data_IF_088547293986
#
_entry.id   IF_088547293986
#
_cell.length_a   1.000
_cell.length_b   1.000
_cell.length_c   1.000
_cell.angle_alpha   90.00
_cell.angle_beta   90.00
_cell.angle_gamma   90.00
#
_symmetry.space_group_name_H-M   'P 1'
#
loop_
_entity.id
_entity.type
_entity.pdbx_description
1 polymer ?
#
# COMPACT_ATOMS: atom_id res chain seq x y z
N UNK A 1 -24.57 -32.71 -11.72
CA UNK A 1 -23.31 -32.44 -11.45
C UNK A 1 -22.14 -32.47 -11.98
N UNK A 2 -22.14 -33.68 -12.52
CA UNK A 2 -20.70 -33.63 -13.45
C UNK A 2 -20.26 -32.43 -14.39
N UNK A 3 -21.21 -31.96 -15.28
CA UNK A 3 -21.45 -31.18 -16.47
C UNK A 3 -21.92 -29.21 -15.92
N UNK A 4 -21.52 -29.41 -14.87
CA UNK A 4 -21.61 -27.91 -13.88
C UNK A 4 -19.93 -27.54 -13.80
N UNK A 5 -19.72 -26.74 -14.92
CA UNK A 5 -18.46 -26.18 -15.07
C UNK A 5 -18.80 -25.19 -14.25
N UNK A 6 -18.55 -25.33 -12.85
CA UNK A 6 -18.07 -24.15 -11.53
C UNK A 6 -16.78 -23.77 -11.48
N UNK A 7 -15.84 -23.38 -12.75
CA UNK A 7 -14.74 -22.89 -13.11
C UNK A 7 -13.47 -23.66 -11.92
N UNK A 8 -14.04 -24.92 -11.02
CA UNK A 8 -13.20 -25.42 -9.77
C UNK A 8 -12.31 -26.05 -10.69
N UNK A 9 -11.03 -25.74 -10.37
CA UNK A 9 -10.15 -26.52 -10.81
C UNK A 9 -9.42 -26.19 -9.26
N UNK A 10 -10.31 -25.93 -8.53
CA UNK A 10 -9.68 -25.75 -6.86
C UNK A 10 -9.83 -27.07 -5.92
N UNK A 11 -8.64 -27.53 -5.69
CA UNK A 11 -8.47 -28.61 -5.04
C UNK A 11 -9.34 -29.16 -4.07
N UNK A 12 -9.48 -27.70 -3.27
CA UNK A 12 -10.74 -28.29 -2.09
C UNK A 12 -11.66 -27.85 -2.23
N UNK A 13 -12.06 -27.32 -3.33
CA UNK A 13 -13.21 -27.23 -3.64
C UNK A 13 -14.06 -28.46 -4.41
N UNK A 14 -15.51 -28.33 -3.94
CA UNK A 14 -16.51 -29.75 -4.84
C UNK A 14 -17.70 -28.78 -4.77
N UNK A 15 -18.43 -29.22 -6.40
CA UNK A 15 -19.31 -28.90 -6.57
C UNK A 15 -20.16 -30.13 -6.00
N UNK A 16 -21.63 -29.24 -5.31
CA UNK A 16 -22.39 -30.42 -4.80
C UNK A 16 -24.16 -29.42 -5.33
N UNK A 17 -24.93 -30.33 -4.70
CA UNK A 17 -26.44 -30.58 -5.62
C UNK A 17 -27.36 -29.96 -3.87
N UNK A 18 -28.12 -28.63 -3.14
CA UNK A 18 -28.93 -28.79 -2.66
C UNK A 18 -29.86 -29.92 -2.45
N UNK A 19 -29.84 -30.71 -1.60
CA UNK A 19 -30.86 -32.05 -0.85
C UNK A 19 -32.28 -31.67 -0.07
N UNK A 20 -32.19 -30.82 1.07
CA UNK A 20 -32.62 -29.97 1.24
C UNK A 20 -32.18 -29.01 2.39
N UNK A 21 -33.51 -27.90 2.95
CA UNK A 21 -33.17 -26.77 3.61
C UNK A 21 -33.74 -27.08 4.80
N UNK A 22 -33.30 -26.70 5.80
CA UNK A 22 -33.59 -26.66 7.12
C UNK A 22 -33.38 -24.91 7.83
N UNK A 23 -34.31 -24.63 8.64
CA UNK A 23 -33.91 -23.23 9.16
C UNK A 23 -32.00 -22.68 9.77
N UNK A 24 -31.14 -23.46 9.79
CA UNK A 24 -29.99 -23.59 10.58
C UNK A 24 -29.38 -24.16 9.53
N UNK A 25 -29.30 -25.24 8.85
CA UNK A 25 -28.59 -25.52 7.69
C UNK A 25 -28.95 -26.00 6.01
N UNK A 26 -28.26 -26.63 5.71
CA UNK A 26 -28.55 -27.11 4.13
C UNK A 26 -28.04 -28.89 4.24
N UNK A 27 -28.57 -29.44 3.97
CA UNK A 27 -28.02 -31.02 3.39
C UNK A 27 -27.65 -30.62 1.55
N UNK A 28 -26.61 -31.17 1.39
CA UNK A 28 -25.97 -31.33 0.13
C UNK A 28 -25.83 -32.66 -0.36
N UNK A 29 -25.73 -32.87 -1.51
CA UNK A 29 -25.18 -34.33 -2.16
C UNK A 29 -23.84 -34.06 -3.16
N UNK A 30 -23.37 -35.01 -3.12
CA UNK A 30 -22.30 -35.10 -4.58
C UNK A 30 -22.41 -36.00 -5.45
N UNK A 31 -21.54 -36.21 -6.09
CA UNK A 31 -21.80 -36.44 -7.87
C UNK A 31 -21.42 -38.09 -7.10
N UNK A 32 -20.36 -38.60 -6.39
CA UNK A 32 -20.22 -39.74 -5.47
C UNK A 32 -21.35 -40.51 -4.87
N UNK A 33 -22.40 -40.06 -4.61
CA UNK A 33 -23.09 -40.42 -3.91
C UNK A 33 -23.50 -39.60 -2.43
N UNK A 34 -22.27 -39.34 -2.00
CA UNK A 34 -21.82 -38.82 -0.35
C UNK A 34 -23.04 -37.41 -0.43
N UNK A 35 -23.05 -37.25 1.16
CA UNK A 35 -24.02 -35.92 1.52
C UNK A 35 -23.34 -35.79 2.28
N UNK A 36 -23.29 -34.44 2.64
CA UNK A 36 -22.78 -33.28 3.80
C UNK A 36 -24.01 -32.19 4.23
N UNK A 37 -23.24 -31.60 5.10
CA UNK A 37 -24.25 -30.81 5.89
C UNK A 37 -23.34 -29.55 5.97
N UNK A 38 -23.96 -28.55 5.32
CA UNK A 38 -23.52 -26.31 5.43
C UNK A 38 -24.52 -26.15 6.46
N UNK A 39 -24.18 -25.44 7.35
CA UNK A 39 -24.71 -24.65 8.40
C UNK A 39 -25.10 -23.37 8.27
N UNK A 40 -25.68 -22.47 8.15
CA UNK A 40 -26.24 -21.37 7.80
C UNK A 40 -24.98 -20.41 7.79
N UNK A 41 -24.60 -20.24 9.18
CA UNK A 41 -22.83 -19.59 9.24
C UNK A 41 -21.57 -19.95 8.31
N UNK A 42 -21.70 -20.96 7.75
CA UNK A 42 -20.68 -21.20 6.24
C UNK A 42 -21.64 -20.83 5.25
N UNK A 43 -22.54 -20.26 5.29
CA UNK A 43 -23.39 -19.43 4.09
C UNK A 43 -23.76 -18.05 4.04
N UNK A 44 -22.55 -17.47 4.99
CA UNK A 44 -23.12 -16.00 5.49
C UNK A 44 -22.52 -14.97 4.02
N UNK A 45 -22.23 -15.43 2.79
CA UNK A 45 -21.70 -14.19 1.71
C UNK A 45 -22.96 -13.56 1.63
N UNK A 46 -22.68 -12.22 1.46
CA UNK A 46 -23.48 -11.15 1.45
C UNK A 46 -23.96 -11.11 0.01
N UNK A 47 -25.36 -11.24 -0.22
CA UNK A 47 -25.45 -10.90 -1.92
C UNK A 47 -25.47 -9.64 -2.08
N UNK A 48 -25.00 -8.92 -3.23
CA UNK A 48 -24.81 -8.04 -3.93
C UNK A 48 -25.90 -6.95 -4.08
N UNK A 49 -25.97 -5.98 -2.52
CA UNK A 49 -27.32 -4.97 -3.13
C UNK A 49 -28.01 -5.17 -1.81
N UNK A 50 -28.26 -6.65 -1.16
CA UNK A 50 -29.52 -6.86 -0.09
C UNK A 50 -28.48 -7.35 0.96
N UNK A 51 -29.18 -7.14 2.15
CA UNK A 51 -28.87 -7.61 3.68
C UNK A 51 -29.07 -8.88 3.72
N UNK A 52 -29.33 -9.65 2.84
CA UNK A 52 -29.77 -10.90 2.57
C UNK A 52 -28.36 -12.06 2.44
N UNK A 53 -28.55 -12.94 3.37
CA UNK A 53 -27.09 -13.61 2.96
C UNK A 53 -27.28 -15.00 1.85
N UNK A 54 -26.48 -15.65 1.67
CA UNK A 54 -26.46 -16.91 0.81
C UNK A 54 -27.47 -17.76 0.84
N UNK A 55 -27.30 -18.22 1.99
CA UNK A 55 -27.92 -19.38 2.84
C UNK A 55 -29.90 -18.74 2.67
N UNK A 56 -30.10 -18.08 2.75
CA UNK A 56 -31.61 -17.29 2.81
C UNK A 56 -31.93 -17.53 1.35
N UNK A 57 -31.18 -17.01 0.28
CA UNK A 57 -31.74 -17.46 -1.62
C UNK A 57 -31.60 -18.93 -1.92
N UNK A 58 -30.91 -20.07 -1.08
CA UNK A 58 -30.71 -21.76 -1.61
C UNK A 58 -31.81 -22.00 -1.41
N UNK A 59 -31.97 -23.10 -2.70
CA UNK A 59 -33.31 -23.41 -3.03
C UNK A 59 -33.20 -25.31 -3.06
N UNK A 60 -33.45 -25.84 -2.92
CA UNK A 60 -33.50 -27.42 -3.30
C UNK A 60 -33.09 -27.02 -4.80
N UNK A 61 -32.38 -28.34 -5.24
CA UNK A 61 -31.83 -28.24 -6.47
C UNK A 61 -30.98 -27.51 -6.85
N UNK A 62 -30.42 -26.77 -6.16
CA UNK A 62 -29.70 -25.36 -6.70
C UNK A 62 -28.12 -25.98 -6.48
N UNK A 63 -27.06 -25.85 -7.68
CA UNK A 63 -26.00 -26.68 -7.48
C UNK A 63 -24.88 -25.00 -7.23
N UNK A 64 -24.10 -25.54 -6.30
CA UNK A 64 -23.28 -25.01 -5.40
C UNK A 64 -21.83 -25.22 -5.20
N UNK A 65 -20.67 -24.44 -5.55
CA UNK A 65 -19.83 -24.91 -4.65
C UNK A 65 -19.36 -24.47 -3.27
N UNK A 66 -18.61 -25.54 -2.76
CA UNK A 66 -18.80 -25.93 -1.18
C UNK A 66 -16.74 -26.61 -1.12
N UNK A 67 -16.54 -25.75 0.16
CA UNK A 67 -15.18 -26.40 0.82
C UNK A 67 -15.51 -27.05 1.84
N UNK A 68 -14.62 -27.69 2.32
CA UNK A 68 -14.62 -28.55 3.74
C UNK A 68 -14.08 -27.54 4.60
N UNK A 69 -15.11 -27.69 5.95
CA UNK A 69 -14.05 -26.89 7.00
C UNK A 69 -14.84 -27.98 8.31
N UNK A 70 -13.75 -28.53 8.61
CA UNK A 70 -13.92 -29.34 9.66
C UNK A 70 -14.72 -30.63 9.53
N UNK A 71 -15.93 -31.12 10.17
CA UNK A 71 -16.84 -32.00 9.53
C UNK A 71 -17.93 -31.18 9.06
N UNK A 72 -17.99 -30.16 8.70
CA UNK A 72 -18.87 -28.98 8.26
C UNK A 72 -18.53 -29.21 6.69
N UNK A 73 -19.70 -28.23 5.93
CA UNK A 73 -19.10 -27.28 4.68
C UNK A 73 -19.57 -26.36 4.82
N UNK A 74 -18.61 -25.44 3.82
CA UNK A 74 -18.58 -24.02 3.49
C UNK A 74 -19.07 -23.90 2.29
N UNK A 75 -19.91 -22.56 1.86
CA UNK A 75 -20.31 -21.90 1.06
C UNK A 75 -19.63 -21.28 0.05
N UNK A 76 -18.82 -21.38 -1.31
CA UNK A 76 -17.78 -20.81 -1.82
C UNK A 76 -18.63 -20.29 -2.88
N UNK A 77 -18.02 -19.15 -4.05
CA UNK A 77 -18.02 -18.06 -4.83
C UNK A 77 -17.13 -17.73 -5.25
N UNK A 78 -17.14 -17.44 -6.73
CA UNK A 78 -16.01 -17.03 -7.41
C UNK A 78 -15.97 -15.15 -7.08
N UNK A 79 -15.43 -14.43 -6.50
CA UNK A 79 -15.85 -12.91 -5.90
C UNK A 79 -15.94 -12.44 -7.03
N UNK A 80 -16.74 -11.51 -7.30
CA UNK A 80 -17.14 -10.23 -8.35
C UNK A 80 -16.26 -9.35 -7.91
N UNK A 81 -15.48 -9.34 -6.78
CA UNK A 81 -14.65 -7.70 -6.55
C UNK A 81 -13.22 -8.85 -6.35
N UNK A 82 -12.49 -7.81 -7.22
CA UNK A 82 -11.18 -8.56 -7.67
C UNK A 82 -10.08 -7.53 -7.16
N UNK A 83 -8.49 -7.79 -7.52
CA UNK A 83 -7.90 -7.08 -7.05
C UNK A 83 -6.17 -7.32 -7.47
N UNK A 84 -5.31 -6.80 -7.58
CA UNK A 84 -3.81 -7.06 -7.43
C UNK A 84 -2.70 -6.70 -6.24
N UNK A 85 -1.93 -7.81 -6.23
CA UNK A 85 -0.79 -7.37 -5.30
C UNK A 85 0.53 -7.81 -5.91
N UNK A 86 1.44 -6.68 -5.24
CA UNK A 86 2.93 -7.56 -6.11
C UNK A 86 3.53 -7.21 -4.27
N UNK A 87 4.91 -8.15 -4.73
CA UNK A 87 5.86 -8.28 -3.29
C UNK A 87 6.84 -7.76 -3.59
N UNK A 88 8.02 -7.16 -3.71
CA UNK A 88 9.23 -6.93 -4.34
C UNK A 88 10.78 -6.40 -2.82
N UNK A 89 11.50 -7.01 -3.29
CA UNK A 89 12.65 -6.64 -2.61
C UNK A 89 13.21 -5.55 -3.45
N UNK A 90 13.07 -4.70 -2.02
CA UNK A 90 13.76 -3.06 -2.42
C UNK A 90 15.24 -2.82 -2.71
N UNK A 91 15.77 -3.49 -2.61
CA UNK A 91 17.44 -3.87 -2.56
C UNK A 91 18.00 -4.12 -3.90
N UNK A 92 17.12 -5.52 -4.23
CA UNK A 92 17.60 -5.36 -5.60
C UNK A 92 16.40 -5.31 -7.12
N UNK A 93 15.23 -5.26 -6.39
CA UNK A 93 13.89 -4.75 -7.32
C UNK A 93 13.04 -6.31 -7.60
N UNK A 94 13.59 -6.90 -7.42
CA UNK A 94 13.38 -8.63 -7.71
C UNK A 94 11.69 -8.66 -6.92
N UNK A 95 10.79 -8.51 -8.20
CA UNK A 95 9.57 -9.19 -7.98
C UNK A 95 9.50 -10.64 -7.33
N UNK A 96 9.07 -10.80 -5.65
CA UNK A 96 9.20 -12.09 -5.05
C UNK A 96 7.78 -12.76 -5.40
N UNK A 97 6.76 -12.27 -5.30
CA UNK A 97 5.56 -12.75 -5.71
C UNK A 97 4.66 -11.28 -6.61
N UNK A 98 3.53 -12.25 -6.82
CA UNK A 98 2.70 -11.11 -7.76
C UNK A 98 1.25 -12.26 -7.82
N UNK A 99 0.38 -11.32 -7.58
CA UNK A 99 -1.45 -11.82 -7.70
C UNK A 99 -1.97 -10.61 -8.38
N UNK A 100 -2.32 -11.17 -10.08
CA UNK A 100 -3.19 -10.17 -10.78
C UNK A 100 -4.64 -10.75 -10.55
N UNK A 101 -5.29 -11.26 -9.73
CA UNK A 101 -6.70 -11.93 -9.68
C UNK A 101 -6.80 -12.75 -8.52
N UNK A 102 -8.11 -13.22 -8.94
CA UNK A 102 -8.58 -14.72 -7.80
C UNK A 102 -7.80 -16.14 -8.91
N UNK A 103 -8.05 -15.78 -10.30
CA UNK A 103 -7.50 -17.08 -10.68
C UNK A 103 -7.01 -16.81 -12.48
N UNK A 104 -5.67 -16.94 -12.45
CA UNK A 104 -5.93 -16.56 -14.14
C UNK A 104 -6.29 -17.76 -14.99
N UNK A 105 -6.73 -18.59 -14.99
CA UNK A 105 -7.26 -19.59 -15.63
C UNK A 105 -9.01 -19.27 -16.20
N UNK A 106 -9.55 -18.31 -14.79
CA UNK A 106 -11.07 -17.72 -15.24
C UNK A 106 -10.67 -16.55 -15.67
N UNK A 107 -9.65 -15.23 -15.54
CA UNK A 107 -9.42 -14.05 -16.96
C UNK A 107 -8.10 -14.14 -16.28
N UNK A 108 -7.11 -13.54 -17.84
CA UNK A 108 -5.91 -13.60 -17.79
C UNK A 108 -5.43 -12.50 -17.35
N UNK A 109 -6.49 -11.23 -17.36
CA UNK A 109 -5.92 -10.31 -16.91
C UNK A 109 -5.36 -9.86 -15.41
N UNK A 110 -4.07 -9.44 -15.59
CA UNK A 110 -3.57 -9.39 -14.62
C UNK A 110 -3.51 -7.83 -13.68
N UNK A 111 -4.27 -7.82 -12.61
CA UNK A 111 -4.45 -6.79 -12.32
C UNK A 111 -3.30 -5.95 -11.40
N UNK A 112 -2.27 -6.71 -11.09
CA UNK A 112 -0.97 -6.01 -10.55
C UNK A 112 -0.37 -5.08 -11.69
N UNK A 113 -0.13 -5.81 -13.06
CA UNK A 113 0.53 -4.60 -13.77
C UNK A 113 -0.55 -4.33 -14.44
N UNK A 114 -1.69 -4.47 -14.97
CA UNK A 114 -2.19 -3.69 -16.05
C UNK A 114 -3.72 -3.19 -15.58
N UNK A 115 -4.00 -3.12 -14.61
CA UNK A 115 -5.29 -2.59 -14.14
C UNK A 115 -4.29 -0.95 -13.68
N UNK A 116 -5.00 -0.23 -14.31
CA UNK A 116 -4.83 1.33 -13.72
C UNK A 116 -5.82 1.98 -13.33
N UNK A 117 -5.57 2.23 -11.90
CA UNK A 117 -6.73 2.43 -10.80
C UNK A 117 -5.92 3.68 -10.42
N UNK A 118 -6.99 4.68 -9.53
CA UNK A 118 -7.05 5.70 -8.69
C UNK A 118 -6.52 4.94 -7.57
N UNK A 119 -4.94 5.24 -6.91
CA UNK A 119 -4.50 4.82 -6.01
C UNK A 119 -5.42 5.77 -4.34
N UNK A 120 -6.20 6.46 -4.71
CA UNK A 120 -5.90 7.72 -3.70
C UNK A 120 -5.41 8.32 -2.62
N UNK A 121 -5.72 8.03 -1.17
CA UNK A 121 -4.74 8.67 -0.03
C UNK A 121 -2.98 7.59 -0.32
N UNK A 122 -3.42 6.45 -0.94
CA UNK A 122 -1.62 6.01 -1.09
C UNK A 122 -0.90 6.59 -1.97
N UNK A 123 -1.31 7.76 -2.50
CA UNK A 123 -0.25 8.84 -3.62
C UNK A 123 0.37 9.54 -2.71
N UNK A 124 -0.63 9.91 -1.08
CA UNK A 124 -0.01 11.61 -0.44
C UNK A 124 1.15 11.52 -0.45
N UNK A 125 1.98 10.46 -0.07
CA UNK A 125 3.39 10.13 0.72
C UNK A 125 4.17 11.29 -0.56
N UNK A 126 4.23 10.94 -1.97
CA UNK A 126 4.74 11.73 -2.58
C UNK A 126 4.39 13.52 -2.64
N UNK A 127 3.17 13.39 -2.48
CA UNK A 127 2.59 15.11 -2.41
C UNK A 127 4.12 15.73 -1.32
N UNK A 128 3.56 15.08 0.04
CA UNK A 128 4.47 15.37 0.64
C UNK A 128 6.23 15.37 0.77
N UNK A 129 6.69 14.29 0.04
CA UNK A 129 8.11 14.91 -0.48
C UNK A 129 8.45 15.57 -1.30
N UNK A 130 7.48 16.11 -1.99
CA UNK A 130 7.30 17.24 -2.83
C UNK A 130 7.34 18.72 -1.98
N UNK A 131 6.59 18.23 -0.91
CA UNK A 131 6.20 19.56 -0.03
C UNK A 131 7.83 19.47 0.90
N UNK A 132 8.10 18.44 1.24
CA UNK A 132 9.36 18.51 2.15
C UNK A 132 10.54 19.13 1.60
N UNK A 133 11.03 19.03 0.04
CA UNK A 133 11.52 19.08 -0.98
C UNK A 133 11.55 20.52 -1.49
N UNK A 134 10.46 21.40 -1.06
CA UNK A 134 9.92 22.64 -1.33
C UNK A 134 10.08 23.18 -0.05
N UNK A 135 10.66 22.91 1.34
CA UNK A 135 11.16 23.09 2.19
C UNK A 135 10.65 23.46 4.03
N UNK A 136 9.22 22.71 3.69
CA UNK A 136 8.43 21.92 4.44
C UNK A 136 9.10 21.25 5.89
N UNK A 137 8.75 21.06 6.70
CA UNK A 137 9.47 20.01 7.76
C UNK A 137 7.89 18.59 8.48
N UNK A 138 7.96 18.00 8.78
CA UNK A 138 7.55 16.99 9.15
C UNK A 138 6.57 18.18 10.13
N UNK A 139 7.29 18.88 11.14
CA UNK A 139 6.58 19.34 11.95
C UNK A 139 6.03 21.26 11.57
N UNK A 140 5.64 21.06 10.13
CA UNK A 140 5.20 22.39 9.82
C UNK A 140 3.75 22.38 10.25
N UNK A 141 3.31 23.17 10.72
CA UNK A 141 1.73 23.77 10.52
C UNK A 141 0.79 23.58 9.97
N UNK A 142 0.09 23.18 9.45
CA UNK A 142 -1.06 22.65 8.35
C UNK A 142 -1.87 23.24 8.96
N UNK A 143 -3.00 23.96 8.10
CA UNK A 143 -4.46 24.01 8.91
C UNK A 143 -5.57 23.17 7.89
N UNK A 144 -5.77 22.01 8.65
CA UNK A 144 -7.01 20.91 8.55
C UNK A 144 -8.36 21.81 8.77
N UNK A 145 -9.10 22.47 7.64
CA UNK A 145 -10.25 23.12 7.74
C UNK A 145 -10.95 23.56 5.98
N UNK A 146 -11.57 24.44 6.23
CA UNK A 146 -12.20 24.16 4.31
C UNK A 146 -11.33 24.85 3.40
N UNK A 147 -11.12 24.44 2.65
CA UNK A 147 -10.49 24.28 1.28
C UNK A 147 -10.94 24.84 -0.47
N UNK A 148 -10.95 25.54 -0.94
CA UNK A 148 -11.86 25.68 -2.06
C UNK A 148 -10.83 26.74 -2.55
N UNK A 149 -10.97 26.25 -4.04
CA UNK A 149 -10.19 26.43 -5.39
C UNK A 149 -11.16 26.94 -6.44
N UNK A 150 -10.95 28.33 -7.20
CA UNK A 150 -11.46 28.94 -8.60
C UNK A 150 -10.64 27.91 -9.48
N UNK A 151 -11.77 27.34 -10.31
CA UNK A 151 -10.48 26.55 -11.37
C UNK A 151 -11.04 27.17 -12.56
N UNK A 152 -12.34 27.68 -13.01
CA UNK A 152 -12.56 28.82 -14.06
C UNK A 152 -13.78 29.26 -14.25
N UNK A 153 -14.32 29.69 -15.12
CA UNK A 153 -15.82 30.70 -15.35
C UNK A 153 -16.49 29.60 -15.35
N UNK A 154 -16.28 28.59 -16.42
CA UNK A 154 -17.01 27.11 -16.72
C UNK A 154 -17.23 26.72 -15.50
N UNK A 155 -16.20 26.06 -14.30
CA UNK A 155 -16.06 24.98 -13.51
C UNK A 155 -16.49 25.55 -12.10
N UNK A 156 -16.29 26.64 -12.16
CA UNK A 156 -16.53 27.68 -10.77
C UNK A 156 -15.87 27.05 -9.73
N UNK A 157 -15.85 27.05 -8.70
CA UNK A 157 -15.23 26.91 -7.27
C UNK A 157 -15.50 25.28 -6.82
N UNK A 158 -14.38 24.66 -6.52
CA UNK A 158 -13.96 23.25 -6.11
C UNK A 158 -13.93 23.31 -4.55
N UNK A 159 -14.58 22.61 -4.21
CA UNK A 159 -14.27 23.07 -2.33
C UNK A 159 -13.84 21.11 -2.22
N UNK A 160 -12.86 20.97 -1.57
CA UNK A 160 -12.33 19.66 -1.02
C UNK A 160 -12.67 19.14 0.30
N UNK A 161 -13.06 18.57 0.83
CA UNK A 161 -13.65 17.59 2.55
C UNK A 161 -12.91 16.52 2.62
N UNK A 162 -12.89 16.25 3.66
CA UNK A 162 -12.35 14.94 4.77
C UNK A 162 -12.87 14.14 4.31
N UNK A 163 -12.85 12.71 4.48
CA UNK A 163 -13.28 11.45 4.25
C UNK A 163 -14.42 12.00 5.53
N UNK A 164 -13.70 12.13 6.92
CA UNK A 164 -14.79 12.12 7.79
C UNK A 164 -15.60 13.22 8.00
N UNK A 165 -15.63 14.39 7.27
CA UNK A 165 -16.95 15.57 6.77
C UNK A 165 -15.65 16.60 7.45
N UNK A 166 -16.00 17.25 8.24
CA UNK A 166 -15.28 18.41 9.09
C UNK A 166 -13.72 18.59 8.85
N UNK A 167 -13.20 19.69 9.20
CA UNK A 167 -11.46 20.02 9.74
C UNK A 167 -11.74 19.55 11.65
N UNK A 168 -10.27 19.87 11.29
CA UNK A 168 -10.19 19.67 13.13
C UNK A 168 -9.04 20.89 13.25
N UNK A 169 -8.63 21.57 11.94
CA UNK A 169 -7.70 23.01 13.29
C UNK A 169 -6.05 23.07 12.92
N UNK A 170 -5.40 23.68 12.99
CA UNK A 170 -3.81 23.47 12.68
C UNK A 170 -3.37 22.02 13.28
N UNK A 171 -2.19 21.63 12.29
CA UNK A 171 -2.25 19.95 12.56
C UNK A 171 -0.56 20.15 12.24
N UNK A 172 0.59 19.23 12.52
CA UNK A 172 1.81 18.82 12.24
C UNK A 172 1.44 18.64 11.04
N UNK A 173 2.36 18.77 9.70
CA UNK A 173 2.49 17.95 8.61
C UNK A 173 2.41 16.21 8.83
N UNK A 174 3.34 15.87 9.82
CA UNK A 174 3.03 14.18 10.37
C UNK A 174 1.78 13.71 10.98
N UNK A 175 1.05 14.45 11.41
CA UNK A 175 -0.19 14.19 12.27
C UNK A 175 -1.18 13.64 10.20
N UNK A 176 -1.04 14.77 9.75
CA UNK A 176 -1.93 15.01 8.75
C UNK A 176 -1.89 13.62 7.48
N UNK A 177 -0.33 13.06 7.82
CA UNK A 177 -0.34 11.85 6.70
C UNK A 177 -1.12 10.89 8.04
N UNK A 178 -0.21 10.60 8.69
CA UNK A 178 -0.77 9.72 9.80
C UNK A 178 -2.34 9.36 9.85
N UNK A 179 -3.37 10.57 9.86
CA UNK A 179 -4.61 10.51 9.79
C UNK A 179 -5.04 10.52 8.30
N UNK A 180 -4.48 10.88 7.38
CA UNK A 180 -4.86 11.03 5.92
C UNK A 180 -5.70 11.79 5.75
N UNK A 181 -5.52 13.03 6.20
CA UNK A 181 -6.35 14.51 6.10
C UNK A 181 -5.94 15.13 4.54
N UNK A 182 -7.26 14.84 3.88
CA UNK A 182 -7.28 15.66 2.84
C UNK A 182 -7.34 17.01 2.28
N UNK A 183 -7.84 17.58 3.12
CA UNK A 183 -7.85 18.83 3.44
C UNK A 183 -6.20 19.39 3.67
N UNK A 184 -5.54 19.05 4.56
CA UNK A 184 -4.12 19.41 4.78
C UNK A 184 -3.40 18.93 3.60
N UNK A 185 -3.56 18.04 2.74
CA UNK A 185 -2.74 17.22 1.56
C UNK A 185 -3.13 18.28 0.78
N UNK A 186 -4.50 18.91 0.19
CA UNK A 186 -4.75 19.57 -0.68
C UNK A 186 -4.10 21.29 -0.49
N UNK A 187 -3.74 21.56 0.70
CA UNK A 187 -2.96 22.89 0.81
C UNK A 187 -1.75 23.08 1.23
N UNK A 188 -1.11 21.87 1.56
CA UNK A 188 0.42 21.57 0.96
C UNK A 188 0.91 21.50 -0.19
N UNK A 189 0.01 20.69 -1.19
CA UNK A 189 -0.10 20.75 -2.84
C UNK A 189 -0.02 21.98 -3.48
N UNK A 190 -0.99 22.98 -2.79
CA UNK A 190 -1.28 23.93 -3.27
C UNK A 190 -0.03 24.97 -2.87
N UNK A 191 0.36 24.65 -1.31
CA UNK A 191 1.50 25.99 -1.43
C UNK A 191 2.70 25.39 -2.06
N UNK A 192 3.29 24.02 -2.21
CA UNK A 192 4.26 23.34 -2.97
C UNK A 192 4.93 23.74 -4.55
N UNK A 193 3.12 23.89 -4.82
CA UNK A 193 2.75 23.63 -6.61
C UNK A 193 2.86 22.60 -6.98
N UNK A 194 1.70 22.25 -7.66
CA UNK A 194 1.16 21.27 -8.49
C UNK A 194 2.33 20.65 -9.80
N UNK A 195 2.84 21.54 -10.45
CA UNK A 195 4.25 21.31 -11.07
C UNK A 195 5.79 20.42 -10.66
N UNK A 196 5.83 20.88 -9.01
CA UNK A 196 6.74 19.70 -8.25
C UNK A 196 5.80 18.32 -8.13
N UNK A 197 4.71 18.29 -7.54
CA UNK A 197 3.88 17.55 -7.15
C UNK A 197 3.69 16.13 -8.08
N UNK A 198 3.30 16.82 -9.68
CA UNK A 198 3.19 16.16 -10.62
C UNK A 198 4.54 15.80 -11.13
N UNK A 199 5.94 16.61 -10.77
CA UNK A 199 7.09 15.97 -11.00
C UNK A 199 8.10 14.96 -10.24
N UNK A 200 7.36 14.88 -8.94
CA UNK A 200 8.05 14.00 -7.87
C UNK A 200 7.35 12.88 -8.17
N UNK A 201 5.69 12.56 -8.83
CA UNK A 201 5.26 11.32 -9.09
C UNK A 201 6.09 10.46 -10.70
N UNK A 202 6.36 11.19 -11.72
CA UNK A 202 6.73 10.89 -12.51
C UNK A 202 8.51 10.56 -12.26
N UNK A 203 9.05 11.12 -11.52
CA UNK A 203 11.02 10.46 -11.24
C UNK A 203 10.93 9.66 -10.29
N UNK A 204 9.44 9.38 -9.72
CA UNK A 204 9.57 7.68 -9.13
C UNK A 204 8.50 6.92 -9.73
N UNK A 205 8.05 7.01 -10.99
CA UNK A 205 7.73 6.31 -11.90
C UNK A 205 6.11 5.79 -11.80
N UNK A 206 5.72 6.55 -10.82
CA UNK A 206 4.14 6.20 -10.55
C UNK A 206 2.95 6.66 -12.22
N UNK A 207 3.31 7.68 -12.79
CA UNK A 207 3.00 8.54 -13.58
C UNK A 207 4.63 7.81 -14.94
N UNK A 208 3.77 7.81 -16.30
CA UNK A 208 4.42 6.86 -17.39
C UNK A 208 5.10 7.85 -17.83
N UNK A 209 6.33 7.84 -18.93
CA UNK A 209 7.33 8.45 -19.13
C UNK A 209 6.21 9.18 -20.49
N UNK A 210 6.16 10.29 -20.68
CA UNK A 210 5.58 10.83 -22.02
C UNK A 210 3.77 11.13 -21.15
N UNK A 211 3.41 11.16 -19.82
CA UNK A 211 1.94 10.83 -20.05
C UNK A 211 1.94 11.20 -18.00
N UNK A 212 2.59 12.75 -18.21
CA UNK A 212 2.49 13.72 -16.71
C UNK A 212 0.95 13.58 -16.16
N UNK A 213 0.36 13.58 -15.36
CA UNK A 213 -0.58 13.92 -14.44
C UNK A 213 -1.17 15.73 -14.56
N UNK A 214 -2.05 15.86 -14.87
CA UNK A 214 -2.53 17.22 -14.75
C UNK A 214 -2.29 18.02 -13.47
N UNK A 215 -1.75 19.31 -14.12
CA UNK A 215 -1.54 19.83 -12.58
C UNK A 215 -2.61 20.74 -12.09
N UNK A 216 -3.35 19.65 -11.41
CA UNK A 216 -4.71 19.90 -10.83
C UNK A 216 -4.78 19.36 -9.25
N UNK A 217 -5.20 20.55 -8.35
CA UNK A 217 -5.46 19.49 -7.14
C UNK A 217 -5.83 18.39 -6.89
N UNK A 218 -6.60 17.85 -7.49
CA UNK A 218 -7.21 15.95 -7.65
C UNK A 218 -5.99 15.19 -7.58
N UNK A 219 -5.07 15.70 -8.42
CA UNK A 219 -4.18 14.52 -8.50
C UNK A 219 -3.55 14.63 -6.69
N UNK A 220 -3.05 15.33 -6.04
CA UNK A 220 -2.63 15.18 -4.82
C UNK A 220 -3.29 14.36 -4.35
N UNK A 221 -4.75 13.88 -4.35
CA UNK A 221 -5.54 12.96 -3.35
C UNK A 221 -5.77 12.00 -4.10
N UNK A 222 -4.99 11.52 -5.24
CA UNK A 222 -4.62 10.42 -6.05
C UNK A 222 -5.92 10.05 -6.97
N UNK A 223 -5.98 11.01 -7.34
CA UNK A 223 -6.47 10.82 -8.34
C UNK A 223 -6.30 10.63 -10.12
N UNK A 224 -5.39 10.53 -9.92
CA UNK A 224 -4.10 9.95 -10.97
C UNK A 224 -4.32 8.64 -11.19
N UNK A 225 -4.44 7.65 -12.67
CA UNK A 225 -4.42 6.45 -12.01
C UNK A 225 -2.64 5.68 -12.42
N UNK A 226 -2.98 4.59 -11.88
CA UNK A 226 -1.51 3.44 -11.74
C UNK A 226 -2.08 2.53 -11.56
N UNK A 227 -1.17 1.35 -11.89
CA UNK A 227 -0.68 0.16 -11.60
C UNK A 227 -0.45 0.24 -10.05
N UNK A 228 -0.51 -1.15 -9.29
CA UNK A 228 -0.17 -1.61 -8.46
C UNK A 228 1.52 -1.64 -8.24
N UNK A 229 2.15 -2.71 -9.08
CA UNK A 229 3.28 -2.50 -10.02
C UNK A 229 4.39 -1.11 -9.27
N UNK A 230 3.63 0.20 -10.26
CA UNK A 230 4.47 1.42 -10.06
C UNK A 230 4.10 1.72 -8.78
N UNK A 231 3.14 1.55 -8.30
CA UNK A 231 3.18 1.94 -6.46
C UNK A 231 3.81 1.12 -5.78
N UNK A 232 4.78 -0.26 -5.70
CA UNK A 232 5.13 -0.99 -4.99
C UNK A 232 6.52 -0.46 -5.37
N UNK A 233 6.85 -0.14 -6.64
CA UNK A 233 8.54 0.27 -6.91
C UNK A 233 8.54 1.37 -6.62
N UNK A 234 7.56 2.64 -6.62
CA UNK A 234 7.83 4.33 -5.93
C UNK A 234 7.91 3.77 -3.98
N UNK A 235 7.21 2.48 -3.52
CA UNK A 235 7.33 3.02 -2.20
C UNK A 235 9.22 1.93 -1.66
N UNK A 236 8.98 1.24 -2.95
CA UNK A 236 10.65 1.13 -2.86
C UNK A 236 11.86 1.80 -3.08
N UNK A 237 11.43 2.77 -3.83
CA UNK A 237 12.44 3.67 -3.91
C UNK A 237 12.61 4.21 -2.45
N UNK A 238 11.31 4.83 -1.64
CA UNK A 238 11.53 5.46 -0.22
C UNK A 238 12.47 4.75 0.42
N UNK A 239 12.03 3.56 0.44
CA UNK A 239 12.73 2.62 1.24
C UNK A 239 14.51 2.44 1.30
N UNK A 240 14.96 2.72 -0.14
CA UNK A 240 16.34 2.41 -0.58
C UNK A 240 16.60 4.36 -0.99
N UNK A 241 16.24 5.04 0.05
CA UNK A 241 16.14 6.49 0.41
C UNK A 241 16.06 7.16 -1.23
N UNK A 242 15.64 7.09 -1.73
CA UNK A 242 15.60 7.68 -3.09
C UNK A 242 15.82 6.98 -4.43
N UNK A 243 16.90 6.12 -4.05
CA UNK A 243 17.04 5.38 -5.57
C UNK A 243 16.43 4.53 -6.12
N UNK A 244 16.13 4.40 -7.23
CA UNK A 244 15.48 4.33 -8.05
C UNK A 244 16.22 3.10 -8.58
N UNK A 245 15.48 1.72 -8.32
CA UNK A 245 15.99 -0.02 -8.99
C UNK A 245 14.58 -0.35 -9.64
N UNK A 246 15.02 -1.08 -10.96
CA UNK A 246 14.21 -1.06 -11.86
C UNK A 246 13.40 -2.76 -11.57
N UNK A 247 11.95 -3.10 -11.53
CA UNK A 247 11.55 -4.06 -10.77
C UNK A 247 11.69 -5.71 -11.88
N UNK A 248 12.12 -6.29 -11.68
CA UNK A 248 12.45 -7.57 -12.46
C UNK A 248 12.01 -8.86 -12.10
N UNK A 249 11.12 -9.84 -12.64
CA UNK A 249 10.57 -10.97 -12.68
C UNK A 249 11.49 -12.29 -13.09
N UNK A 250 12.47 -11.76 -13.74
CA UNK A 250 13.34 -13.04 -14.81
C UNK A 250 14.96 -12.71 -14.70
N UNK A 251 15.41 -13.52 -13.65
CA UNK A 251 16.92 -12.97 -13.74
C UNK A 251 17.76 -13.27 -14.76
N UNK A 252 17.47 -14.09 -15.34
CA UNK A 252 17.98 -14.99 -16.48
C UNK A 252 17.27 -16.24 -16.84
N UNK A 253 17.34 -16.35 -18.63
CA UNK A 253 16.77 -17.54 -19.39
C UNK A 253 17.76 -17.99 -19.83
N UNK A 254 17.94 -19.51 -19.56
CA UNK A 254 18.85 -20.42 -20.27
C UNK A 254 18.15 -21.43 -21.18
N UNK A 255 18.93 -21.58 -21.98
CA UNK A 255 18.25 -23.08 -23.08
C UNK A 255 18.88 -24.28 -22.43
N UNK A 256 17.62 -25.32 -22.98
CA UNK A 256 18.33 -26.75 -22.69
C UNK A 256 19.36 -27.30 -22.82
N UNK A 257 20.73 -26.28 -23.38
CA UNK A 257 21.95 -27.19 -23.44
C UNK A 257 22.84 -25.87 -21.88
N UNK A 258 21.90 -25.14 -21.19
CA UNK A 258 22.76 -24.55 -20.33
C UNK A 258 23.38 -22.76 -20.52
N UNK A 259 22.91 -22.20 -22.29
CA UNK A 259 23.08 -21.42 -22.64
C UNK A 259 22.57 -20.26 -22.16
N UNK A 260 23.11 -19.10 -21.92
CA UNK A 260 22.18 -18.28 -21.34
C UNK A 260 21.36 -17.36 -22.64
N UNK A 261 20.41 -17.08 -23.00
CA UNK A 261 19.59 -16.46 -23.84
C UNK A 261 19.22 -15.18 -23.39
N UNK A 262 18.66 -14.78 -22.14
CA UNK A 262 18.44 -13.58 -21.63
C UNK A 262 18.80 -13.34 -19.99
N UNK A 263 19.53 -12.12 -19.92
CA UNK A 263 19.90 -11.87 -18.45
C UNK A 263 20.04 -10.48 -18.05
N UNK A 264 18.97 -10.52 -17.29
CA UNK A 264 18.55 -8.74 -16.41
C UNK A 264 19.57 -7.86 -16.43
N UNK A 265 20.63 -8.74 -15.62
CA UNK A 265 21.67 -7.81 -15.34
C UNK A 265 22.70 -8.46 -16.04
N UNK A 266 23.05 -7.01 -17.24
CA UNK A 266 23.47 -7.15 -18.04
C UNK A 266 25.09 -6.51 -17.97
N UNK A 267 25.19 -6.12 -16.68
CA UNK A 267 26.65 -5.20 -16.35
C UNK A 267 28.00 -5.42 -16.89
N UNK A 268 28.53 -5.17 -17.11
CA UNK A 268 30.45 -5.72 -17.47
C UNK A 268 30.66 -5.77 -15.82
N UNK A 269 31.28 -6.59 -15.87
CA UNK A 269 31.87 -7.54 -14.49
C UNK A 269 32.87 -8.16 -14.59
N UNK A 270 34.23 -7.06 -15.00
CA UNK A 270 35.69 -7.65 -15.13
C UNK A 270 36.39 -8.30 -13.96
N UNK A 271 36.78 -9.00 -14.33
CA UNK A 271 37.24 -9.97 -13.37
C UNK A 271 36.62 -11.09 -12.10
N UNK A 272 34.97 -10.89 -12.87
CA UNK A 272 33.71 -11.99 -11.73
C UNK A 272 34.03 -13.17 -12.42
N UNK A 273 34.52 -13.65 -13.00
CA UNK A 273 34.79 -15.00 -13.31
C UNK A 273 36.38 -15.92 -13.63
N UNK A 274 37.32 -15.01 -12.57
CA UNK A 274 38.65 -15.24 -12.53
C UNK A 274 38.89 -16.88 -12.29
N UNK A 275 39.40 -18.03 -12.52
CA UNK A 275 39.70 -18.97 -11.77
C UNK A 275 40.16 -19.33 -10.98
N UNK A 276 41.23 -18.17 -10.41
CA UNK A 276 41.78 -18.33 -9.23
C UNK A 276 41.63 -16.65 -8.69
N UNK A 277 41.49 -17.00 -7.45
CA UNK A 277 41.72 -15.49 -6.76
C UNK A 277 43.60 -14.68 -6.82
N UNK A 278 43.21 -13.86 -7.63
CA UNK A 278 44.09 -12.61 -7.70
C UNK A 278 44.64 -11.80 -6.77
N UNK A 279 44.55 -11.72 -5.16
CA UNK A 279 44.86 -11.19 -3.97
C UNK A 279 44.20 -9.86 -4.01
N UNK A 280 43.41 -9.68 -5.05
CA UNK A 280 42.66 -8.19 -5.16
C UNK A 280 41.03 -8.31 -4.49
N UNK A 281 40.69 -7.33 -3.95
CA UNK A 281 38.98 -6.64 -3.82
C UNK A 281 38.05 -7.58 -4.56
N UNK A 282 37.25 -7.98 -4.49
CA UNK A 282 36.08 -8.70 -5.32
C UNK A 282 35.76 -7.52 -6.20
N UNK A 283 35.75 -7.86 -7.58
CA UNK A 283 35.18 -6.85 -8.28
C UNK A 283 33.36 -6.32 -7.75
N UNK A 284 33.39 -5.00 -8.63
CA UNK A 284 32.22 -4.32 -8.26
C UNK A 284 31.40 -3.95 -9.79
N UNK A 285 30.46 -4.32 -9.85
CA UNK A 285 29.53 -3.81 -11.22
C UNK A 285 29.43 -2.42 -10.93
N UNK A 286 29.50 -1.78 -11.94
CA UNK A 286 29.07 -0.46 -11.96
C UNK A 286 27.11 -0.31 -11.20
N UNK A 287 26.90 0.69 -10.45
CA UNK A 287 25.51 0.69 -10.17
C UNK A 287 24.48 0.96 -11.22
N UNK A 288 23.82 -0.10 -11.42
CA UNK A 288 22.37 0.88 -12.41
C UNK A 288 21.76 1.60 -11.51
N UNK A 289 21.80 1.87 -10.56
CA UNK A 289 20.78 2.91 -9.33
C UNK A 289 21.17 4.06 -10.04
N UNK A 290 19.24 4.95 -10.08
CA UNK A 290 19.50 6.19 -10.38
C UNK A 290 19.27 7.02 -8.84
N UNK A 291 19.70 8.24 -8.66
CA UNK A 291 19.01 8.88 -7.24
C UNK A 291 17.93 9.84 -8.13
N UNK A 292 16.51 9.55 -7.62
CA UNK A 292 15.24 9.99 -8.19
C UNK A 292 14.68 10.92 -7.25
N UNK A 293 15.68 10.69 -6.28
CA UNK A 293 14.38 12.01 -5.03
C UNK A 293 15.63 11.84 -3.62
N UNK A 294 15.77 13.07 -3.40
CA UNK A 294 16.52 13.37 -2.82
C UNK A 294 16.87 12.44 -1.14
N UNK A 295 18.11 11.83 -0.60
CA UNK A 295 17.93 10.73 0.26
C UNK A 295 17.10 10.78 1.79
N UNK A 296 17.12 12.35 2.20
CA UNK A 296 17.30 12.86 3.50
C UNK A 296 15.21 13.14 3.08
N UNK A 297 14.59 13.10 2.18
CA UNK A 297 13.31 13.69 1.53
C UNK A 297 12.97 12.01 2.21
N UNK A 298 13.38 11.28 1.01
CA UNK A 298 12.95 9.68 1.35
C UNK A 298 13.03 9.12 2.83
N UNK A 299 13.60 9.49 3.29
CA UNK A 299 13.74 8.84 5.02
C UNK A 299 12.86 9.72 5.82
N UNK A 300 12.97 11.00 5.60
CA UNK A 300 11.56 11.90 6.89
C UNK A 300 10.03 11.00 6.21
N UNK A 301 9.95 10.95 4.57
CA UNK A 301 8.65 10.14 4.61
C UNK A 301 8.47 8.89 5.28
N UNK A 302 9.64 8.44 4.97
CA UNK A 302 9.41 6.77 5.66
C UNK A 302 9.29 6.64 7.42
N UNK A 303 9.76 7.86 7.79
CA UNK A 303 9.58 7.87 9.31
C UNK A 303 8.34 8.65 9.76
N UNK A 304 7.79 9.68 8.77
CA UNK A 304 6.33 8.97 9.08
C UNK A 304 5.72 8.66 8.52
N UNK A 305 5.58 7.82 7.30
CA UNK A 305 4.56 6.51 7.42
C UNK A 305 4.80 5.09 8.38
N UNK A 306 5.97 5.04 8.62
CA UNK A 306 6.21 4.28 10.47
C UNK A 306 5.20 5.01 11.15
N UNK A 307 4.41 6.19 11.36
CA UNK A 307 3.83 6.88 12.54
C UNK A 307 2.36 6.55 11.99
N UNK A 308 2.04 6.18 10.36
CA UNK A 308 1.17 5.74 10.03
C UNK A 308 0.45 4.20 10.55
N UNK A 309 1.69 3.70 10.80
CA UNK A 309 1.78 2.09 11.16
C UNK A 309 1.07 2.27 13.05
N UNK A 310 1.78 3.22 13.48
CA UNK A 310 2.22 3.37 15.22
C UNK A 310 0.54 3.64 15.44
N UNK A 311 0.23 5.04 14.67
CA UNK A 311 -1.06 5.85 15.32
C UNK A 311 -2.10 6.21 14.39
N UNK A 312 -2.17 6.16 13.12
CA UNK A 312 -2.96 6.34 11.83
C UNK A 312 -3.73 5.34 11.52
N UNK A 313 -3.96 5.37 10.18
CA UNK A 313 -4.93 4.62 9.69
C UNK A 313 -4.50 2.98 9.21
N UNK A 314 -2.95 3.14 9.66
CA UNK A 314 -3.23 1.98 9.40
C UNK A 314 -2.78 0.68 10.43
N UNK A 315 -2.91 1.29 11.74
CA UNK A 315 -2.80 0.69 13.12
C UNK A 315 -3.05 -0.39 13.56
N UNK A 316 -4.09 -1.66 12.29
CA UNK A 316 -4.47 -3.29 12.66
C UNK A 316 -2.90 -3.61 12.39
N UNK A 317 -1.44 -2.98 12.00
CA UNK A 317 -0.21 -3.98 12.07
C UNK A 317 0.75 -3.71 12.89
N UNK A 318 0.02 -2.55 13.89
CA UNK A 318 1.12 -2.16 15.31
C UNK A 318 1.56 -3.36 15.81
N UNK A 319 0.73 -4.07 16.50
CA UNK A 319 0.94 -5.35 17.17
C UNK A 319 1.44 -6.64 16.57
N UNK A 320 1.92 -6.58 15.16
CA UNK A 320 3.36 -7.33 14.53
C UNK A 320 4.65 -6.78 15.18
N UNK A 321 5.05 -5.74 16.29
CA UNK A 321 6.07 -5.77 16.98
C UNK A 321 7.49 -5.54 15.97
N UNK A 322 7.54 -4.56 14.71
CA UNK A 322 8.15 -4.85 13.71
C UNK A 322 8.28 -3.61 13.44
N UNK A 323 8.94 -2.61 12.57
CA UNK A 323 9.53 -1.77 12.23
C UNK A 323 8.71 -2.01 10.48
N UNK A 324 7.79 -1.35 10.43
CA UNK A 324 7.06 -1.38 9.23
C UNK A 324 6.40 0.30 9.27
N UNK A 325 6.22 0.72 7.47
CA UNK A 325 5.73 1.75 7.07
C UNK A 325 4.89 1.15 6.17
N UNK A 326 3.99 2.04 6.05
CA UNK A 326 2.79 2.28 5.16
C UNK A 326 1.88 3.30 4.75
N UNK A 327 1.27 3.00 4.02
CA UNK A 327 -0.16 4.05 3.45
C UNK A 327 -1.47 3.20 3.27
N UNK A 328 -2.58 3.80 3.82
CA UNK A 328 -3.62 3.03 3.23
C UNK A 328 -4.31 4.02 2.09
N UNK A 329 -4.91 3.63 0.90
CA UNK A 329 -5.72 4.75 0.16
C UNK A 329 -6.73 4.09 0.21
N UNK A 330 -8.10 5.25 -0.23
CA UNK A 330 -9.48 4.50 -0.35
C UNK A 330 -10.30 5.67 -1.43
N UNK A 331 -10.56 5.32 -2.46
CA UNK A 331 -10.88 6.48 -3.24
C UNK A 331 -12.49 6.94 -2.92
N UNK A 332 -12.89 7.94 -3.46
CA UNK A 332 -14.30 8.43 -2.89
C UNK A 332 -15.43 7.68 -3.67
N UNK A 333 -16.50 7.44 -2.71
CA UNK A 333 -17.28 6.13 -2.68
C UNK A 333 -17.15 5.07 -3.17
N UNK A 334 -16.28 4.47 -2.38
CA UNK A 334 -15.22 3.51 -2.21
C UNK A 334 -15.00 2.13 -3.24
N UNK A 335 -14.17 3.09 -4.16
CA UNK A 335 -14.41 1.99 -5.38
C UNK A 335 -13.13 1.18 -5.28
N UNK A 336 -12.18 1.82 -4.78
CA UNK A 336 -11.39 1.32 -4.79
C UNK A 336 -10.59 1.42 -3.26
N UNK A 337 -9.81 0.39 -2.77
CA UNK A 337 -8.79 0.26 -1.61
C UNK A 337 -7.59 0.01 -1.87
N UNK A 338 -6.76 0.73 -1.27
CA UNK A 338 -5.29 -0.04 -1.10
C UNK A 338 -4.35 0.18 0.25
N UNK A 339 -3.54 -0.86 0.12
CA UNK A 339 -2.38 -0.80 1.14
C UNK A 339 -1.11 -0.70 0.23
N UNK A 340 0.13 0.04 0.31
CA UNK A 340 1.18 -0.23 0.02
C UNK A 340 1.99 0.56 1.35
N UNK A 341 3.28 -0.56 1.49
CA UNK A 341 4.02 -0.64 2.69
C UNK A 341 4.76 -1.95 3.15
N UNK A 342 5.57 -1.69 3.97
CA UNK A 342 6.29 -3.14 4.59
C UNK A 342 7.54 -2.50 5.41
N UNK A 343 8.36 -3.07 5.28
CA UNK A 343 9.97 -3.45 5.94
C UNK A 343 11.24 -2.71 5.63
N UNK A 344 11.98 -2.62 5.79
CA UNK A 344 13.35 -2.16 4.89
C UNK A 344 13.67 -3.53 4.11
N UNK A 345 13.43 -4.50 4.11
CA UNK A 345 14.06 -5.57 2.84
C UNK A 345 12.51 -6.02 1.99
N UNK A 346 11.19 -6.01 2.78
CA UNK A 346 10.08 -6.27 1.97
C UNK A 346 9.20 -4.97 1.57
N UNK A 347 9.04 -4.93 0.51
CA UNK A 347 7.76 -3.74 0.10
C UNK A 347 6.92 -4.56 -0.64
N UNK A 348 5.19 -4.55 -0.48
CA UNK A 348 4.35 -4.89 -0.71
C UNK A 348 3.24 -4.16 -0.88
N UNK A 349 2.46 -4.19 -2.01
CA UNK A 349 1.19 -3.15 -2.15
C UNK A 349 -0.21 -4.05 -2.91
N UNK A 350 -1.34 -3.54 -2.68
CA UNK A 350 -2.50 -4.21 -3.22
C UNK A 350 -3.71 -3.44 -3.28
N UNK A 351 -4.38 -3.71 -3.98
CA UNK A 351 -5.62 -3.27 -4.45
C UNK A 351 -7.11 -4.22 -4.50
N UNK A 352 -8.20 -3.39 -3.90
CA UNK A 352 -9.22 -4.51 -4.30
C UNK A 352 -10.41 -3.22 -4.92
N UNK A 353 -10.98 -4.07 -5.52
CA UNK A 353 -12.23 -2.98 -6.13
C UNK A 353 -12.86 -4.18 -7.42
N UNK A 354 -14.20 -3.72 -8.19
CA UNK A 354 -14.63 -4.25 -9.17
C UNK A 354 -14.17 -3.75 -10.49
N UNK A 355 -13.79 -4.83 -11.48
CA UNK A 355 -13.25 -4.33 -12.86
C UNK A 355 -14.07 -3.27 -13.30
N UNK A 356 -15.24 -3.17 -13.25
CA UNK A 356 -15.76 -1.98 -13.58
C UNK A 356 -15.88 -1.39 -12.37
N UNK A 357 -15.70 -0.09 -12.14
CA UNK A 357 -15.10 0.80 -11.21
C UNK A 357 -16.94 1.08 -10.81
N UNK A 358 -17.46 0.78 -9.23
CA UNK A 358 -18.68 1.16 -8.25
C UNK A 358 -18.18 0.68 -7.03
N UNK A 359 -19.04 0.94 -5.87
CA UNK A 359 -19.07 1.36 -4.43
C UNK A 359 -18.90 0.01 -3.51
N UNK A 360 -17.82 -0.19 -3.46
CA UNK A 360 -17.97 -1.69 -2.39
C UNK A 360 -18.70 -1.36 -1.08
N UNK A 361 -19.27 -0.33 -0.84
CA UNK A 361 -20.29 -0.17 0.36
C UNK A 361 -19.08 0.59 1.07
N UNK A 362 -19.84 1.83 2.18
CA UNK A 362 -19.36 2.83 3.36
C UNK A 362 -18.56 2.19 4.04
N UNK A 363 -18.04 0.47 4.08
CA UNK A 363 -17.30 -0.39 5.17
C UNK A 363 -15.77 -0.71 4.30
N UNK A 364 -15.90 -0.56 3.08
CA UNK A 364 -14.47 -1.30 2.09
C UNK A 364 -13.56 0.67 2.22
N UNK A 365 -12.62 0.21 3.11
CA UNK A 365 -11.50 1.27 3.35
C UNK A 365 -10.18 0.70 3.27
N UNK A 366 -9.26 1.27 2.90
CA UNK A 366 -7.42 0.59 3.09
C UNK A 366 -7.48 0.32 4.45
N UNK A 367 -7.56 0.91 5.52
CA UNK A 367 -8.12 0.33 6.92
C UNK A 367 -8.51 -0.81 7.19
N UNK A 368 -9.75 -0.98 6.71
CA UNK A 368 -10.68 -2.36 7.40
C UNK A 368 -10.66 -3.51 6.05
N UNK A 369 -9.82 -3.16 5.03
CA UNK A 369 -10.03 -4.59 3.71
C UNK A 369 -8.40 -4.49 3.72
N UNK A 370 -8.19 -3.24 3.20
CA UNK A 370 -6.95 -4.02 2.38
C UNK A 370 -5.39 -3.96 3.49
N UNK A 371 -5.33 -3.73 4.93
CA UNK A 371 -4.67 -3.54 6.02
C UNK A 371 -4.62 -4.94 6.23
N UNK A 372 -5.87 -5.48 6.67
CA UNK A 372 -6.20 -7.30 7.45
C UNK A 372 -5.49 -8.02 6.26
N UNK A 373 -5.65 -7.87 4.90
CA UNK A 373 -4.80 -8.61 3.94
C UNK A 373 -3.46 -8.30 3.91
N UNK A 374 -3.03 -7.35 3.94
CA UNK A 374 -1.01 -7.09 4.08
C UNK A 374 -1.43 -7.78 5.50
N UNK A 375 -1.93 -7.68 6.59
CA UNK A 375 -1.60 -8.32 8.00
C UNK A 375 -1.30 -9.72 7.65
N UNK A 376 -2.21 -10.33 7.17
CA UNK A 376 -2.32 -11.90 6.69
C UNK A 376 -0.96 -12.32 6.15
N UNK A 377 -0.64 -11.65 4.78
CA UNK A 377 0.25 -12.18 3.70
C UNK A 377 1.35 -11.82 4.68
N UNK A 378 1.77 -10.55 6.02
CA UNK A 378 3.25 -9.90 6.00
C UNK A 378 3.32 -11.08 7.13
N UNK A 379 2.47 -11.92 8.22
CA UNK A 379 2.69 -12.70 9.18
C UNK A 379 3.25 -14.23 8.57
N UNK A 380 2.70 -14.50 7.40
CA UNK A 380 3.24 -15.92 6.71
C UNK A 380 4.51 -15.01 6.18
N UNK A 381 4.94 -14.49 5.52
CA UNK A 381 5.93 -14.02 4.89
C UNK A 381 7.11 -13.33 5.75
N UNK A 382 7.09 -12.44 6.60
CA UNK A 382 7.88 -12.31 7.82
C UNK A 382 7.96 -12.65 8.86
N UNK A 383 7.79 -14.48 9.44
CA UNK A 383 7.78 -15.06 10.04
C UNK A 383 9.01 -15.40 10.75
N UNK A 384 10.28 -15.74 9.72
CA UNK A 384 11.16 -16.11 10.18
C UNK A 384 12.34 -15.00 9.33
N UNK A 385 11.74 -13.58 9.12
CA UNK A 385 12.62 -12.61 8.76
C UNK A 385 12.82 -11.69 9.84
N UNK A 386 14.44 -11.58 9.54
CA UNK A 386 15.03 -10.65 10.91
C UNK A 386 14.46 -9.18 10.74
N UNK A 387 14.24 -8.69 12.33
CA UNK A 387 13.81 -7.50 12.60
C UNK A 387 14.81 -6.24 12.37
N UNK A 388 14.80 -5.68 11.35
CA UNK A 388 15.55 -4.73 11.00
C UNK A 388 15.20 -3.41 10.91
N UNK A 389 15.94 -2.77 11.71
CA UNK A 389 15.38 -1.10 11.63
C UNK A 389 15.21 -0.01 10.31
N UNK A 390 14.27 0.85 10.03
CA UNK A 390 14.70 1.69 9.04
C UNK A 390 16.02 2.95 9.17
N UNK A 391 17.04 2.60 8.18
CA UNK A 391 18.54 3.36 8.53
C UNK A 391 18.35 4.53 8.06
N UNK A 392 18.02 5.69 8.70
CA UNK A 392 18.65 7.38 8.34
C UNK A 392 19.63 7.55 7.49
N UNK A 393 20.22 8.04 6.40
CA UNK A 393 21.21 8.21 5.69
C UNK A 393 22.01 9.19 6.52
N UNK A 394 23.15 9.58 5.81
CA UNK A 394 24.02 10.53 7.02
C UNK A 394 23.46 12.34 6.34
N UNK A 395 23.14 12.73 7.39
CA UNK A 395 22.63 14.12 7.61
C UNK A 395 21.47 14.42 7.57
N UNK A 396 20.68 13.29 8.25
CA UNK A 396 19.78 13.00 9.12
C UNK A 396 20.10 13.89 10.41
N UNK A 397 19.00 14.43 11.07
CA UNK A 397 19.12 15.48 12.22
C UNK A 397 17.70 14.87 13.21
N UNK A 398 17.93 13.56 13.90
CA UNK A 398 17.03 13.02 15.04
C UNK A 398 16.72 14.06 16.22
N UNK A 399 15.57 14.97 16.51
CA UNK A 399 15.20 16.07 17.38
C UNK A 399 13.97 15.64 17.87
N UNK A 400 14.06 15.86 19.16
CA UNK A 400 12.55 15.59 20.29
C UNK A 400 11.57 16.57 20.17
N UNK A 401 10.18 16.57 19.78
CA UNK A 401 9.76 17.52 19.78
C UNK A 401 8.24 16.82 20.05
N UNK A 402 7.65 17.87 20.38
CA UNK A 402 5.89 18.10 20.90
C UNK A 402 5.41 17.48 19.46
N UNK A 403 4.57 16.47 19.64
CA UNK A 403 3.90 15.75 18.33
C UNK A 403 2.54 16.75 17.78
N UNK A 404 2.40 17.57 18.92
CA UNK A 404 0.83 18.41 18.20
C UNK A 404 1.70 19.84 17.98
N UNK A 405 2.73 20.21 18.28
CA UNK A 405 2.91 21.75 18.48
C UNK A 405 3.66 21.87 17.23
N UNK A 406 4.78 20.60 16.76
CA UNK A 406 6.39 20.75 16.43
C UNK A 406 7.16 20.76 17.19
N UNK A 407 7.02 21.60 18.28
CA UNK A 407 8.08 22.32 18.71
C UNK A 407 9.26 21.57 19.77
N UNK A 408 10.29 22.20 19.34
CA UNK A 408 11.55 21.24 20.02
C UNK A 408 11.22 21.02 21.56
N UNK A 409 11.75 19.87 22.41
CA UNK A 409 11.46 19.51 23.53
C UNK A 409 12.57 19.32 24.33
N UNK A 410 12.86 20.23 25.33
CA UNK A 410 14.42 19.15 26.01
C UNK A 410 13.47 18.62 27.38
N UNK A 411 14.34 18.02 27.90
CA UNK A 411 14.16 17.45 29.29
C UNK A 411 13.91 16.26 29.19
N UNK A 412 12.72 16.24 28.24
CA UNK A 412 11.97 14.68 28.25
C UNK A 412 11.90 13.83 27.24
N UNK A 413 12.25 12.51 27.08
CA UNK A 413 12.30 11.64 26.16
C UNK A 413 11.01 10.76 25.71
N UNK A 414 11.06 10.71 24.65
CA UNK A 414 10.23 9.56 23.27
C UNK A 414 10.40 8.14 24.25
N UNK A 415 9.04 7.57 24.11
CA UNK A 415 8.44 6.29 24.77
C UNK A 415 8.68 5.74 23.81
N UNK A 416 8.06 4.24 24.27
CA UNK A 416 7.34 3.34 23.19
C UNK A 416 5.97 3.11 23.35
N UNK A 417 5.29 4.35 24.07
CA UNK A 417 3.63 4.07 23.71
C UNK A 417 3.59 5.05 22.64
N UNK A 418 2.44 4.52 21.75
CA UNK A 418 2.02 5.39 20.21
C UNK A 418 1.46 6.61 21.05
N UNK A 419 1.16 7.02 22.06
CA UNK A 419 0.60 8.02 22.63
C UNK A 419 1.02 9.13 23.02
N UNK A 420 2.80 8.69 23.24
CA UNK A 420 3.29 9.74 23.96
C UNK A 420 3.25 10.90 22.92
N UNK A 421 3.16 12.18 24.19
CA UNK A 421 3.45 13.89 23.52
C UNK A 421 4.37 14.08 22.86
N UNK A 422 5.69 13.43 23.30
CA UNK A 422 6.90 13.37 22.51
C UNK A 422 7.73 12.80 21.81
N UNK A 423 8.39 12.88 20.20
CA UNK A 423 8.68 11.85 19.90
C UNK A 423 10.15 12.57 19.35
N UNK A 424 10.78 11.29 18.41
CA UNK A 424 11.71 11.77 17.63
C UNK A 424 11.72 12.05 16.55
N UNK A 425 11.85 13.17 15.41
CA UNK A 425 11.22 13.48 14.42
C UNK A 425 12.43 13.54 14.00
N UNK A 426 12.39 13.48 12.26
CA UNK A 426 13.60 13.52 11.07
C UNK A 426 13.81 15.07 10.91
N UNK A 427 14.87 15.79 10.63
CA UNK A 427 14.78 17.07 10.11
C UNK A 427 16.02 16.84 9.31
N UNK A 428 15.88 17.52 7.74
CA UNK A 428 17.47 17.95 7.61
C UNK A 428 18.04 19.26 8.16
N UNK A 429 19.54 19.19 7.74
CA UNK A 429 20.04 19.76 8.76
C UNK A 429 19.46 21.38 8.64
N UNK A 430 19.44 22.24 7.40
CA UNK A 430 18.83 23.50 7.04
C UNK A 430 17.29 23.66 7.70
N UNK A 431 16.44 22.77 7.86
CA UNK A 431 15.27 22.43 8.37
C UNK A 431 15.62 22.32 10.18
N UNK A 432 16.11 22.07 10.42
CA UNK A 432 15.78 21.91 11.78
C UNK A 432 15.39 22.97 13.22
N UNK A 433 14.47 22.65 14.15
CA UNK A 433 13.82 23.49 14.74
C UNK A 433 15.09 24.27 15.24
N UNK A 434 15.23 25.56 15.12
CA UNK A 434 15.70 26.66 16.33
C UNK A 434 15.80 26.36 17.51
N UNK A 435 16.69 26.12 18.61
CA UNK A 435 16.57 26.27 19.85
C UNK A 435 16.26 27.68 19.88
N UNK A 436 14.98 27.40 21.08
CA UNK A 436 14.48 28.73 21.56
C UNK A 436 15.06 28.62 22.87
N UNK A 437 15.86 29.90 23.21
CA UNK A 437 16.45 29.49 24.56
C UNK A 437 15.33 30.46 25.58
N UNK A 438 14.97 29.58 26.59
CA UNK A 438 13.75 30.80 27.01
C UNK A 438 14.88 32.01 27.97
N UNK A 439 14.39 33.29 28.05
CA UNK A 439 15.03 34.23 28.72
C UNK A 439 14.99 33.92 30.34
N UNK A 440 14.37 33.04 30.73
CA UNK A 440 14.36 32.23 31.93
C UNK A 440 14.99 31.04 31.96
N UNK A 441 16.03 30.86 31.18
CA UNK A 441 17.09 29.60 31.37
C UNK A 441 18.66 30.13 30.94
N UNK A 442 18.59 31.46 31.56
CA UNK A 442 19.80 31.96 30.83
C UNK A 442 20.33 32.53 32.60
N UNK A 443 19.70 32.35 33.94
CA UNK A 443 20.25 32.57 34.80
C UNK A 443 20.84 31.55 35.29
#
# INVERSE_FOLDING_TARGET
>A
LASANLGAGYPDWRVAIVLSKAAESVRIGFADGKTGIMPAALATMPRSRTAETAFSQLKQGDVIAVKSEGNAWALRNIPEISGGMVVENPHTGQVLAMQGGFDSRIASYNRATQAERQPGSSFKPFVYAAALDAGMTPATIIVDGPFCVFQSARLGQKCFRNFTGGGSGPHTMRWGVEQSRNLMTVRAASQTGMDKVVKMAASVGISDPGKSYPQVLSIALGAGETTVSKMVNAYAILVRNGIDVRPTMIDFVQDRYGRVRFRADTRPCNRCNLAEYDGKPMPRPPARTKQVMDPLTAYQVVHILEGVVQRGTAVGLRDMNRPLFGKTGTTSGPTNVWFVGGTPDLVAGLYMGYDTPRSMGGYAQGGTVAVPIFREFAQKALKDAPIVPFRAPPGIRMIRIDRASGKRVFGTWPTNDPKAPVIWEAFKPESEPRRSIRRDELV
#
